data_IF_918218045666
#
_entry.id   IF_918218045666
#
_cell.length_a   1.000
_cell.length_b   1.000
_cell.length_c   1.000
_cell.angle_alpha   90.00
_cell.angle_beta   90.00
_cell.angle_gamma   90.00
#
_symmetry.space_group_name_H-M   'P 1'
#
loop_
_entity.id
_entity.type
_entity.pdbx_description
1 polymer ?
#
# COMPACT_ATOMS: atom_id res chain seq x y z
N UNK A 1 -0.84 -37.00 41.93
CA UNK A 1 -1.63 -35.36 41.60
C UNK A 1 -2.43 -35.10 42.07
N UNK A 2 -2.16 -33.74 42.62
CA UNK A 2 -2.90 -32.94 44.04
C UNK A 2 -4.14 -32.53 43.30
N UNK A 3 -5.53 -32.30 44.01
CA UNK A 3 -6.50 -31.52 43.31
C UNK A 3 -5.94 -30.25 43.50
N UNK A 4 -5.88 -29.12 42.50
CA UNK A 4 -6.26 -27.89 42.79
C UNK A 4 -7.63 -27.27 43.40
N UNK A 5 -7.17 -26.17 44.23
CA UNK A 5 -8.48 -25.94 45.01
C UNK A 5 -8.47 -23.90 44.79
N UNK A 6 -9.28 -23.57 44.41
CA UNK A 6 -9.51 -21.92 44.49
C UNK A 6 -9.41 -21.77 42.95
N UNK A 7 -10.28 -20.79 42.83
CA UNK A 7 -11.13 -20.18 41.59
C UNK A 7 -9.61 -20.21 40.64
N UNK A 8 -8.89 -19.17 41.49
CA UNK A 8 -7.70 -18.76 40.40
C UNK A 8 -6.74 -19.32 39.72
N UNK A 9 -6.15 -20.67 40.89
CA UNK A 9 -5.27 -21.73 40.34
C UNK A 9 -5.83 -22.33 39.70
N UNK A 10 -7.26 -23.00 39.42
CA UNK A 10 -8.01 -23.81 38.11
C UNK A 10 -8.24 -22.73 36.73
N UNK A 11 -8.48 -21.49 36.86
CA UNK A 11 -8.06 -21.11 35.83
C UNK A 11 -6.97 -20.69 35.05
N UNK A 12 -5.94 -20.36 35.61
CA UNK A 12 -4.47 -20.45 35.31
C UNK A 12 -4.05 -21.73 34.59
N UNK A 13 -4.53 -22.99 35.11
CA UNK A 13 -4.30 -24.22 34.47
C UNK A 13 -4.96 -24.46 33.24
N UNK A 14 -6.17 -24.68 33.46
CA UNK A 14 -7.16 -24.42 32.19
C UNK A 14 -6.69 -23.18 31.24
N UNK A 15 -6.54 -21.90 31.73
CA UNK A 15 -5.73 -21.39 30.42
C UNK A 15 -4.62 -21.69 30.25
N UNK A 16 -3.94 -22.33 30.31
CA UNK A 16 -2.60 -22.85 29.93
C UNK A 16 -2.54 -23.89 28.60
N UNK A 17 -3.88 -24.73 28.97
CA UNK A 17 -4.31 -25.67 28.41
C UNK A 17 -5.23 -24.82 26.97
N UNK A 18 -6.12 -23.94 27.30
CA UNK A 18 -6.81 -23.23 26.14
C UNK A 18 -5.46 -22.35 25.14
N UNK A 19 -4.58 -22.02 26.12
CA UNK A 19 -3.75 -21.17 24.96
C UNK A 19 -2.75 -22.38 24.06
N UNK A 20 -2.31 -23.50 24.49
CA UNK A 20 -2.01 -24.89 24.19
C UNK A 20 -2.18 -24.92 22.93
N UNK A 21 -3.96 -25.20 22.74
CA UNK A 21 -4.79 -25.93 22.10
C UNK A 21 -5.77 -24.73 21.09
N UNK A 22 -5.54 -23.52 21.26
CA UNK A 22 -6.14 -22.50 20.71
C UNK A 22 -7.41 -22.75 20.49
N UNK A 23 -8.13 -23.41 21.00
CA UNK A 23 -9.95 -24.30 21.16
C UNK A 23 -10.74 -23.52 21.79
N UNK A 24 -10.33 -22.33 23.21
CA UNK A 24 -10.83 -21.65 23.82
C UNK A 24 -12.44 -21.22 23.45
N UNK A 25 -12.97 -20.77 22.08
CA UNK A 25 -13.57 -20.04 21.67
C UNK A 25 -15.16 -21.24 21.75
N UNK A 26 -14.80 -22.91 21.53
CA UNK A 26 -15.63 -23.75 21.45
C UNK A 26 -16.19 -24.37 22.81
N UNK A 27 -15.63 -23.57 24.15
CA UNK A 27 -16.17 -23.63 25.29
C UNK A 27 -16.44 -22.96 26.19
N UNK A 28 -17.55 -23.75 26.85
CA UNK A 28 -17.83 -23.09 27.97
C UNK A 28 -17.34 -23.55 29.15
N UNK A 29 -16.86 -22.48 29.94
CA UNK A 29 -16.29 -22.97 31.39
C UNK A 29 -16.86 -22.39 32.49
N UNK A 30 -17.13 -23.40 33.53
CA UNK A 30 -17.76 -22.98 34.48
C UNK A 30 -16.64 -23.29 35.78
N UNK A 31 -16.05 -22.37 36.70
CA UNK A 31 -14.62 -22.36 37.36
C UNK A 31 -15.22 -21.43 38.52
N UNK A 32 -15.14 -22.70 39.55
CA UNK A 32 -15.71 -22.14 41.01
C UNK A 32 -14.76 -22.17 41.91
N UNK A 33 -14.25 -22.05 42.93
CA UNK A 33 -13.50 -22.46 44.30
C UNK A 33 -13.38 -24.17 44.61
N UNK A 34 -14.39 -24.81 44.10
CA UNK A 34 -14.34 -26.53 44.45
C UNK A 34 -14.40 -26.91 42.94
N UNK A 35 -15.05 -27.01 42.12
CA UNK A 35 -15.23 -27.35 41.38
C UNK A 35 -15.02 -26.77 39.99
N UNK A 36 -14.65 -27.81 39.01
CA UNK A 36 -14.34 -27.24 37.03
C UNK A 36 -15.95 -27.93 36.29
N UNK A 37 -16.51 -27.21 35.86
CA UNK A 37 -16.88 -27.94 34.59
C UNK A 37 -16.85 -27.19 33.16
N UNK A 38 -17.02 -28.20 31.74
CA UNK A 38 -17.09 -27.66 30.64
C UNK A 38 -18.46 -27.93 29.95
N UNK A 39 -18.45 -27.35 29.08
CA UNK A 39 -19.59 -27.86 28.06
C UNK A 39 -18.98 -27.43 26.35
N UNK A 40 -18.99 -28.24 25.52
CA UNK A 40 -19.09 -27.62 24.38
C UNK A 40 -20.05 -26.65 23.98
N UNK A 41 -19.97 -25.74 23.10
CA UNK A 41 -20.71 -25.05 22.19
C UNK A 41 -20.93 -25.72 20.82
N UNK A 42 -21.79 -26.40 21.16
CA UNK A 42 -22.03 -27.15 19.83
C UNK A 42 -22.73 -26.92 18.80
N UNK A 43 -23.44 -25.72 18.75
CA UNK A 43 -23.71 -24.66 17.56
C UNK A 43 -22.61 -24.07 17.10
N UNK A 44 -21.69 -23.61 17.76
CA UNK A 44 -20.89 -22.68 17.29
C UNK A 44 -19.39 -23.29 16.72
N UNK A 45 -19.14 -25.14 16.94
CA UNK A 45 -18.87 -25.98 16.34
C UNK A 45 -19.11 -26.56 14.64
N UNK A 46 -20.04 -26.38 14.92
CA UNK A 46 -21.11 -26.61 13.80
C UNK A 46 -21.11 -26.02 12.94
N UNK A 47 -21.29 -24.78 13.00
CA UNK A 47 -21.28 -23.14 12.14
C UNK A 47 -19.79 -22.96 11.64
N UNK A 48 -19.01 -23.45 12.50
CA UNK A 48 -17.20 -22.81 12.19
C UNK A 48 -16.77 -24.21 11.21
N UNK A 49 -17.63 -25.80 11.28
CA UNK A 49 -17.16 -26.88 10.58
C UNK A 49 -17.80 -26.37 9.25
N UNK A 50 -19.29 -25.86 9.11
CA UNK A 50 -19.77 -25.49 8.37
C UNK A 50 -19.03 -24.39 7.20
N UNK A 51 -18.06 -24.18 7.73
CA UNK A 51 -17.46 -22.85 6.88
C UNK A 51 -15.80 -23.36 6.68
N UNK A 52 -15.68 -24.84 7.47
CA UNK A 52 -14.25 -25.48 6.67
C UNK A 52 -13.84 -25.35 5.19
N UNK A 53 -12.71 -24.90 4.71
CA UNK A 53 -12.78 -25.04 3.50
C UNK A 53 -12.95 -23.94 2.33
N UNK A 54 -13.99 -23.01 3.42
CA UNK A 54 -14.52 -21.49 2.72
C UNK A 54 -13.26 -20.71 3.62
N UNK A 55 -13.28 -19.30 2.62
CA UNK A 55 -12.98 -18.54 2.93
C UNK A 55 -13.37 -17.32 3.25
N UNK A 56 -13.25 -17.54 4.42
CA UNK A 56 -14.88 -16.66 5.53
C UNK A 56 -14.15 -14.85 5.70
N UNK A 57 -14.57 -13.60 5.13
CA UNK A 57 -13.99 -12.21 5.73
C UNK A 57 -15.44 -11.82 6.22
N UNK A 58 -15.14 -11.60 7.82
CA UNK A 58 -15.64 -11.14 9.11
C UNK A 58 -15.86 -9.70 8.82
N UNK A 59 -16.80 -8.98 9.09
CA UNK A 59 -16.85 -7.33 9.67
C UNK A 59 -17.66 -7.16 10.54
N UNK A 60 -17.11 -6.08 10.89
CA UNK A 60 -17.91 -5.63 12.72
C UNK A 60 -18.98 -4.46 12.16
N UNK A 61 -19.20 -4.62 10.84
CA UNK A 61 -20.22 -3.61 9.99
C UNK A 61 -21.19 -3.94 9.66
N UNK A 62 -22.53 -3.66 10.08
CA UNK A 62 -23.71 -3.90 9.50
C UNK A 62 -23.40 -4.28 7.96
N UNK A 63 -24.88 -4.88 7.67
CA UNK A 63 -24.86 -5.01 6.02
C UNK A 63 -25.38 -4.23 5.27
N UNK A 64 -26.05 -3.13 6.19
CA UNK A 64 -26.76 -2.11 5.95
C UNK A 64 -25.69 -0.96 5.01
N UNK A 65 -24.53 -0.90 6.02
CA UNK A 65 -23.34 0.03 5.39
C UNK A 65 -22.61 -1.05 4.73
N UNK A 66 -22.01 -1.91 4.99
CA UNK A 66 -21.08 -2.72 4.49
C UNK A 66 -21.77 -4.07 3.80
N UNK A 67 -21.97 -4.13 2.54
CA UNK A 67 -23.14 -5.14 1.70
C UNK A 67 -21.37 -5.79 1.63
N UNK A 68 -22.17 -7.87 1.51
CA UNK A 68 -20.84 -8.75 1.49
C UNK A 68 -19.61 -8.57 0.46
N UNK A 69 -20.29 -7.99 -0.98
CA UNK A 69 -18.65 -8.28 -2.13
C UNK A 69 -18.28 -6.82 -1.52
N UNK A 70 -18.41 -5.30 -0.77
CA UNK A 70 -18.21 -4.48 -0.82
C UNK A 70 -17.32 -4.93 0.61
N UNK A 71 -17.45 -5.78 1.21
CA UNK A 71 -16.60 -6.44 2.65
C UNK A 71 -15.22 -7.20 2.27
N UNK A 72 -15.50 -7.71 0.73
CA UNK A 72 -14.39 -8.62 0.24
C UNK A 72 -13.62 -7.69 -0.84
N UNK A 73 -14.07 -6.91 -1.25
CA UNK A 73 -13.35 -6.30 -2.33
C UNK A 73 -12.71 -4.99 -1.15
N UNK A 74 -13.12 -4.35 -0.22
CA UNK A 74 -12.59 -3.56 0.93
C UNK A 74 -11.30 -4.31 1.58
N UNK A 75 -11.46 -5.70 1.62
CA UNK A 75 -10.46 -6.68 2.47
C UNK A 75 -9.48 -7.25 1.18
N UNK A 76 -9.65 -7.28 0.40
CA UNK A 76 -8.66 -7.76 -0.78
C UNK A 76 -8.05 -6.00 -1.04
N UNK A 77 -8.37 -5.23 -0.65
CA UNK A 77 -7.71 -4.10 -1.16
C UNK A 77 -6.74 -3.37 -0.20
N UNK A 78 -6.66 -4.97 0.91
CA UNK A 78 -5.38 -4.34 1.76
C UNK A 78 -4.20 -4.64 1.17
N UNK A 79 -3.94 -5.51 -0.49
CA UNK A 79 -3.22 -5.86 -1.32
C UNK A 79 -2.67 -4.38 -1.33
N UNK A 80 -2.90 -3.34 -1.47
CA UNK A 80 -2.58 -1.87 -1.81
C UNK A 80 -1.35 -1.69 -0.87
N UNK A 81 -2.06 -1.96 0.15
CA UNK A 81 -0.71 -1.30 1.44
C UNK A 81 0.37 -1.96 0.87
N UNK A 82 0.15 -3.43 0.88
CA UNK A 82 1.25 -4.11 1.05
C UNK A 82 2.14 -4.12 -0.05
N UNK A 83 1.64 -3.38 -1.45
CA UNK A 83 1.77 -3.01 -2.24
C UNK A 83 2.78 -1.62 -2.35
N UNK A 84 2.39 -1.25 -1.26
CA UNK A 84 2.85 0.27 -1.03
C UNK A 84 4.12 -0.25 -0.37
N UNK A 85 4.23 -1.15 0.71
CA UNK A 85 5.49 -1.07 1.74
C UNK A 85 6.16 -1.89 0.83
N UNK A 86 5.72 -2.59 -0.26
CA UNK A 86 6.68 -3.00 -1.37
C UNK A 86 7.81 -1.92 -2.25
N UNK A 87 6.67 -1.28 -2.83
CA UNK A 87 7.78 -0.05 -3.45
C UNK A 87 8.44 0.84 -2.50
N UNK A 88 7.89 1.01 -1.24
CA UNK A 88 9.30 1.55 -0.17
C UNK A 88 10.17 1.11 0.00
N UNK A 89 10.04 -0.32 0.03
CA UNK A 89 11.47 -1.59 -0.03
C UNK A 89 11.87 -1.81 -1.16
N UNK A 90 11.97 -2.12 -2.31
CA UNK A 90 12.25 -2.42 -3.30
C UNK A 90 12.32 -1.81 -4.57
N UNK A 91 11.64 -0.82 -5.22
CA UNK A 91 11.49 -0.41 -6.55
C UNK A 91 11.87 0.98 -6.31
N UNK A 92 11.08 1.83 -6.18
CA UNK A 92 11.45 3.12 -6.24
C UNK A 92 12.19 3.91 -5.46
N UNK A 93 12.26 4.05 -3.69
CA UNK A 93 12.75 4.72 -3.12
C UNK A 93 13.85 3.94 -2.43
N UNK A 94 13.95 2.89 -2.84
CA UNK A 94 15.12 2.09 -1.79
C UNK A 94 15.47 2.49 -0.58
N UNK A 95 14.49 1.67 0.40
CA UNK A 95 14.82 1.82 1.48
C UNK A 95 15.68 0.47 1.72
N UNK A 96 16.81 1.12 1.14
CA UNK A 96 18.04 0.23 1.23
C UNK A 96 18.31 0.20 3.09
N UNK A 97 19.00 -0.68 3.73
CA UNK A 97 19.52 -1.08 5.50
C UNK A 97 20.45 0.29 5.35
N UNK A 98 20.24 1.55 5.40
CA UNK A 98 21.34 2.93 5.55
C UNK A 98 21.37 1.90 7.70
N UNK A 99 22.07 1.60 7.89
CA UNK A 99 22.53 0.86 8.93
C UNK A 99 22.62 1.89 9.82
N UNK A 100 21.14 2.21 10.66
CA UNK A 100 21.44 3.15 11.46
C UNK A 100 21.12 2.62 12.83
N UNK A 101 22.30 3.27 13.58
CA UNK A 101 22.47 2.38 15.20
C UNK A 101 21.59 3.03 16.45
N UNK A 102 21.47 4.21 15.71
CA UNK A 102 20.60 5.33 16.77
C UNK A 102 19.30 5.59 16.64
N UNK A 103 18.37 5.48 17.38
CA UNK A 103 16.72 5.47 16.97
C UNK A 103 16.41 6.63 16.75
N UNK A 104 17.07 7.59 17.26
CA UNK A 104 16.37 9.06 16.14
C UNK A 104 16.59 8.92 14.92
N UNK A 105 17.84 8.44 14.78
CA UNK A 105 18.36 8.04 13.06
C UNK A 105 16.96 7.42 12.44
N UNK A 106 16.97 5.93 13.00
CA UNK A 106 15.89 5.10 12.23
C UNK A 106 14.60 5.62 12.05
N UNK A 107 14.34 6.61 13.06
CA UNK A 107 12.97 7.26 13.41
C UNK A 107 12.98 8.14 12.05
N UNK A 108 13.73 8.85 12.06
CA UNK A 108 14.12 9.93 10.86
C UNK A 108 14.29 9.64 9.77
N UNK A 109 14.96 8.53 9.48
CA UNK A 109 14.66 7.75 8.09
C UNK A 109 13.62 6.81 7.53
N UNK A 110 12.97 6.64 8.11
CA UNK A 110 11.58 5.68 8.09
C UNK A 110 10.53 6.94 7.83
N UNK A 111 10.66 7.57 8.46
CA UNK A 111 9.60 9.12 8.27
C UNK A 111 10.14 9.72 6.99
N UNK A 112 11.15 9.45 6.74
CA UNK A 112 11.75 10.40 5.10
C UNK A 112 11.32 9.98 3.63
N UNK A 113 11.48 8.37 4.09
CA UNK A 113 10.83 7.39 3.26
C UNK A 113 9.39 7.52 2.96
N UNK A 114 8.61 7.40 4.11
CA UNK A 114 7.12 7.76 4.05
C UNK A 114 7.14 8.64 3.34
N UNK A 115 7.09 9.97 3.67
CA UNK A 115 7.45 10.91 3.00
C UNK A 115 7.39 11.08 1.43
N UNK A 116 8.92 10.65 0.89
CA UNK A 116 9.10 10.70 -0.70
C UNK A 116 8.22 9.31 -1.13
N UNK A 117 7.91 8.25 -0.22
CA UNK A 117 6.42 7.60 -1.19
C UNK A 117 5.29 7.99 -0.92
N UNK A 118 4.84 9.07 -0.44
CA UNK A 118 4.00 10.16 -0.25
C UNK A 118 3.97 10.92 -1.52
N UNK A 119 4.88 11.76 -2.04
CA UNK A 119 5.02 12.05 -2.94
C UNK A 119 4.82 11.79 -4.16
N UNK A 120 6.04 10.81 -4.47
CA UNK A 120 5.93 9.74 -5.78
C UNK A 120 4.50 8.77 -5.84
N UNK A 121 3.36 8.49 -4.90
CA UNK A 121 2.19 8.26 -5.08
C UNK A 121 0.92 9.16 -5.94
N UNK A 122 1.56 10.79 -5.58
CA UNK A 122 0.76 11.86 -6.00
C UNK A 122 1.36 12.00 -7.28
N UNK A 123 2.46 11.65 -7.44
CA UNK A 123 3.47 11.75 -9.16
C UNK A 123 2.75 11.20 -9.47
N UNK A 124 2.99 9.91 -9.21
CA UNK A 124 1.98 8.37 -9.93
C UNK A 124 0.53 8.72 -10.61
N UNK A 125 -0.10 9.24 -9.32
CA UNK A 125 -1.79 9.51 -9.98
C UNK A 125 -1.70 10.68 -10.71
N UNK A 126 -0.80 11.81 -10.78
CA UNK A 126 -1.23 12.93 -11.70
C UNK A 126 -0.63 12.65 -13.00
N UNK A 127 0.91 12.05 -13.26
CA UNK A 127 1.19 11.18 -14.01
C UNK A 127 1.13 10.14 -14.87
N UNK A 128 0.05 9.58 -14.33
CA UNK A 128 -0.73 8.36 -15.20
C UNK A 128 -0.70 8.72 -16.66
N UNK A 129 -1.00 9.88 -17.25
CA UNK A 129 -1.23 9.73 -18.76
C UNK A 129 0.19 9.30 -19.19
N UNK A 130 1.56 9.37 -18.63
CA UNK A 130 2.84 9.18 -19.21
C UNK A 130 3.43 8.12 -18.78
N UNK A 131 2.44 7.36 -17.83
CA UNK A 131 3.28 6.44 -17.30
C UNK A 131 2.36 4.75 -17.98
N UNK A 132 3.48 3.92 -17.77
CA UNK A 132 2.88 2.19 -17.79
C UNK A 132 1.40 2.10 -17.06
N UNK A 133 0.64 2.82 -16.51
CA UNK A 133 -0.24 2.86 -15.29
C UNK A 133 -1.55 2.87 -16.25
N UNK A 134 -2.71 2.50 -15.99
CA UNK A 134 -4.22 1.97 -16.00
C UNK A 134 -5.28 3.31 -15.48
N UNK A 135 -5.13 4.31 -16.29
CA UNK A 135 -6.07 5.38 -15.64
C UNK A 135 -7.53 4.92 -15.58
N UNK A 136 -7.87 4.00 -16.65
CA UNK A 136 -9.41 3.34 -16.30
C UNK A 136 -9.36 1.86 -15.37
N UNK A 137 -8.49 1.79 -14.50
CA UNK A 137 -8.38 0.39 -13.78
C UNK A 137 -10.01 0.15 -12.77
N UNK A 138 -10.62 1.52 -12.46
CA UNK A 138 -11.57 1.48 -11.58
C UNK A 138 -12.96 1.50 -12.45
N UNK A 139 -12.66 1.59 -14.34
CA UNK A 139 -14.01 0.92 -14.81
C UNK A 139 -13.98 -0.54 -15.14
N UNK A 140 -12.48 -0.91 -15.30
CA UNK A 140 -12.10 -2.39 -15.63
C UNK A 140 -12.50 -3.33 -13.98
N UNK A 141 -12.61 -2.55 -12.93
CA UNK A 141 -13.10 -3.25 -11.70
C UNK A 141 -14.52 -3.29 -11.66
N UNK A 142 -14.78 -2.02 -12.09
CA UNK A 142 -16.65 -1.85 -12.08
C UNK A 142 -17.23 -2.77 -13.22
N UNK A 143 -16.65 -2.74 -14.34
CA UNK A 143 -17.45 -4.11 -15.01
C UNK A 143 -17.21 -5.43 -14.67
N UNK A 144 -16.45 -5.87 -13.84
CA UNK A 144 -15.80 -6.97 -12.74
C UNK A 144 -17.21 -7.71 -12.56
N UNK A 145 -17.90 -8.90 -12.53
CA UNK A 145 -18.89 -9.94 -12.18
C UNK A 145 -18.81 -9.86 -10.62
N UNK A 146 -17.62 -10.10 -9.82
CA UNK A 146 -17.32 -10.56 -8.62
C UNK A 146 -16.19 -9.85 -8.27
N UNK A 147 -15.62 -9.37 -7.39
CA UNK A 147 -14.94 -8.70 -6.10
C UNK A 147 -13.82 -10.18 -5.82
N UNK A 148 -14.11 -11.48 -6.32
CA UNK A 148 -13.26 -12.41 -6.27
C UNK A 148 -12.33 -13.09 -7.52
N UNK A 149 -12.91 -12.56 -8.79
CA UNK A 149 -12.55 -13.11 -10.39
C UNK A 149 -11.59 -12.40 -10.51
N UNK A 150 -10.77 -12.56 -11.65
CA UNK A 150 -9.45 -12.16 -12.15
C UNK A 150 -9.75 -10.56 -12.05
N UNK A 151 -8.45 -9.85 -12.04
CA UNK A 151 -8.23 -8.61 -12.57
C UNK A 151 -8.28 -8.64 -13.61
N UNK A 152 -8.81 -7.45 -14.65
CA UNK A 152 -8.73 -7.13 -16.03
C UNK A 152 -8.18 -6.06 -16.58
N UNK A 153 -6.96 -5.33 -16.91
CA UNK A 153 -6.54 -4.32 -17.64
C UNK A 153 -7.52 -4.02 -18.56
N UNK A 154 -7.60 -2.22 -18.53
CA UNK A 154 -8.58 -1.58 -19.02
C UNK A 154 -8.17 -1.79 -20.89
N UNK A 155 -8.96 -1.84 -21.90
CA UNK A 155 -8.26 -1.73 -23.51
C UNK A 155 -7.23 -0.89 -23.97
N UNK A 156 -7.52 0.84 -23.11
CA UNK A 156 -6.51 1.87 -23.06
C UNK A 156 -5.05 0.86 -22.57
N UNK A 157 -4.94 0.35 -21.49
CA UNK A 157 -4.26 -0.32 -20.62
C UNK A 157 -3.56 -0.83 -21.71
N UNK A 158 -4.31 -2.20 -22.43
CA UNK A 158 -3.82 -3.04 -23.96
C UNK A 158 -2.67 -2.37 -24.73
N UNK A 159 -3.84 -1.08 -25.12
CA UNK A 159 -2.88 -0.34 -26.12
C UNK A 159 -1.85 0.50 -26.00
N UNK A 160 -1.74 0.98 -24.85
CA UNK A 160 -0.63 1.71 -24.15
C UNK A 160 0.61 0.47 -24.16
N UNK A 161 0.72 -0.37 -23.75
CA UNK A 161 1.35 -1.53 -23.77
C UNK A 161 1.74 -2.07 -25.26
N UNK A 162 0.79 -2.15 -25.73
CA UNK A 162 1.25 -2.53 -27.49
C UNK A 162 1.92 -1.74 -28.45
N UNK A 163 2.05 -0.22 -28.14
CA UNK A 163 1.96 0.95 -28.62
C UNK A 163 2.87 1.58 -28.34
N UNK A 164 3.31 1.58 -26.87
CA UNK A 164 4.12 2.26 -25.76
C UNK A 164 4.12 3.27 -25.88
N UNK A 165 3.17 4.14 -26.62
CA UNK A 165 2.91 5.22 -26.69
C UNK A 165 1.53 5.90 -26.15
N UNK A 166 1.36 7.05 -25.31
CA UNK A 166 0.06 7.75 -24.88
C UNK A 166 -0.56 8.40 -26.15
N UNK A 167 -1.78 8.81 -25.38
CA UNK A 167 -2.97 9.55 -26.64
C UNK A 167 -2.57 10.56 -27.54
N UNK A 168 -1.35 11.14 -26.87
CA UNK A 168 -0.52 11.98 -27.71
C UNK A 168 0.42 12.15 -28.58
N UNK A 169 1.11 10.49 -28.46
CA UNK A 169 1.45 10.13 -29.57
C UNK A 169 3.09 10.06 -28.71
N UNK A 170 3.26 10.37 -27.70
CA UNK A 170 4.51 10.42 -26.72
C UNK A 170 4.60 9.25 -26.38
N UNK A 171 5.75 8.75 -26.07
CA UNK A 171 5.86 7.73 -25.22
C UNK A 171 5.76 7.58 -24.13
N UNK A 172 5.46 6.49 -23.59
CA UNK A 172 5.34 6.15 -22.26
C UNK A 172 6.66 5.56 -21.29
N UNK A 173 7.01 6.31 -19.90
CA UNK A 173 7.63 5.77 -18.84
C UNK A 173 7.45 4.62 -17.94
N UNK A 174 8.12 4.52 -17.13
CA UNK A 174 8.32 4.23 -15.90
C UNK A 174 8.53 5.02 -15.52
N UNK A 175 8.13 4.90 -14.18
CA UNK A 175 8.22 6.38 -13.46
C UNK A 175 9.65 6.62 -13.59
N UNK A 176 10.73 5.74 -12.84
CA UNK A 176 12.03 5.43 -13.09
C UNK A 176 12.40 6.12 -13.77
N UNK A 177 12.05 5.80 -15.26
CA UNK A 177 12.50 6.43 -16.33
C UNK A 177 12.10 7.74 -16.80
N UNK A 178 11.04 8.23 -16.57
CA UNK A 178 10.98 9.60 -16.75
C UNK A 178 11.86 10.59 -15.64
N UNK A 179 11.63 10.02 -14.54
CA UNK A 179 13.17 10.91 -13.67
C UNK A 179 13.81 11.11 -14.09
N UNK A 180 14.62 10.33 -14.48
CA UNK A 180 16.15 9.80 -15.30
C UNK A 180 15.90 11.30 -16.50
N UNK A 181 14.38 10.88 -17.46
CA UNK A 181 14.03 12.01 -18.08
C UNK A 181 14.42 13.72 -17.67
N UNK A 182 13.59 13.74 -17.02
CA UNK A 182 13.24 14.84 -15.94
C UNK A 182 14.72 15.48 -15.16
N UNK A 183 15.53 14.64 -14.60
CA UNK A 183 16.45 15.00 -14.45
C UNK A 183 17.63 15.70 -15.00
N UNK A 184 17.65 15.57 -16.35
CA UNK A 184 18.35 16.22 -17.89
C UNK A 184 18.15 17.72 -17.86
N UNK A 185 16.95 18.37 -16.96
CA UNK A 185 16.98 19.61 -17.26
C UNK A 185 17.87 20.31 -16.02
N UNK A 186 18.94 20.46 -16.51
CA UNK A 186 19.71 21.70 -15.72
C UNK A 186 19.85 23.19 -15.57
N UNK A 187 19.99 24.06 -14.41
CA UNK A 187 19.93 24.85 -14.26
C UNK A 187 21.68 25.13 -14.02
N UNK A 188 21.93 26.36 -14.75
CA UNK A 188 23.23 26.69 -14.97
C UNK A 188 23.51 27.72 -14.22
N UNK A 189 24.31 27.97 -12.97
CA UNK A 189 24.82 29.44 -12.91
C UNK A 189 26.18 29.40 -13.79
N UNK A 190 26.32 30.70 -14.28
CA UNK A 190 27.32 31.04 -15.17
C UNK A 190 28.01 32.47 -14.45
N UNK A 191 29.33 32.26 -14.76
CA UNK A 191 29.85 34.04 -14.48
C UNK A 191 30.53 34.08 -15.75
N UNK A 192 30.75 35.37 -16.25
CA UNK A 192 31.84 35.85 -16.87
C UNK A 192 33.21 36.24 -16.17
N UNK A 193 34.33 35.71 -17.27
CA UNK A 193 35.67 36.36 -16.72
C UNK A 193 35.58 37.86 -16.55
N UNK A 194 35.18 38.88 -17.74
CA UNK A 194 34.83 40.25 -17.50
C UNK A 194 34.36 40.63 -16.52
N UNK A 195 33.54 40.20 -15.68
CA UNK A 195 32.47 40.40 -14.65
C UNK A 195 32.74 39.36 -13.40
N UNK A 196 32.97 38.70 -12.72
CA UNK A 196 32.59 37.84 -11.83
C UNK A 196 31.54 38.08 -11.00
N UNK A 197 31.30 38.86 -10.34
CA UNK A 197 30.13 39.32 -9.82
C UNK A 197 28.89 39.22 -10.19
N UNK A 198 28.79 39.07 -11.68
CA UNK A 198 27.71 38.88 -12.61
C UNK A 198 26.93 37.65 -12.76
N UNK A 199 25.87 37.15 -12.25
CA UNK A 199 25.55 35.99 -12.25
C UNK A 199 24.65 36.02 -14.00
N UNK A 200 24.73 35.16 -14.27
CA UNK A 200 23.86 34.87 -15.40
C UNK A 200 23.20 32.93 -14.96
N UNK A 201 21.99 33.44 -15.17
CA UNK A 201 21.35 32.12 -15.07
C UNK A 201 20.62 31.52 -16.19
N UNK A 202 20.94 30.50 -16.44
CA UNK A 202 20.30 29.90 -18.05
C UNK A 202 19.76 28.72 -17.48
N UNK A 203 18.41 28.38 -18.02
CA UNK A 203 17.89 27.34 -17.35
C UNK A 203 17.50 26.24 -19.15
N UNK A 204 18.10 24.56 -19.26
CA UNK A 204 17.77 24.17 -20.60
C UNK A 204 16.68 24.05 -20.94
N UNK A 205 16.49 24.18 -22.10
CA UNK A 205 14.76 24.35 -22.85
C UNK A 205 14.34 22.52 -22.66
N UNK A 206 12.81 22.68 -21.65
CA UNK A 206 12.71 21.40 -21.86
C UNK A 206 12.19 20.94 -23.07
N UNK A 207 12.32 19.54 -22.94
CA UNK A 207 12.07 18.31 -23.93
C UNK A 207 10.60 18.48 -23.86
N UNK A 208 9.44 17.96 -24.85
CA UNK A 208 8.04 18.38 -24.93
C UNK A 208 7.94 17.13 -23.81
N UNK A 209 8.44 15.76 -23.56
CA UNK A 209 8.15 14.98 -22.44
C UNK A 209 8.36 15.55 -21.20
N UNK A 210 9.12 16.77 -20.58
CA UNK A 210 9.27 16.77 -19.43
C UNK A 210 8.29 18.44 -19.25
N UNK A 211 7.92 19.04 -20.75
CA UNK A 211 7.02 20.19 -20.59
C UNK A 211 5.57 19.64 -20.16
N UNK A 212 5.05 18.18 -20.76
CA UNK A 212 4.26 17.80 -20.04
C UNK A 212 4.00 17.17 -18.87
N UNK A 213 4.85 16.39 -18.33
CA UNK A 213 5.41 16.21 -16.97
C UNK A 213 5.17 17.51 -15.97
N UNK A 214 5.98 18.58 -16.48
CA UNK A 214 5.68 20.15 -15.94
C UNK A 214 4.04 20.81 -15.63
N UNK A 215 3.46 20.30 -16.88
CA UNK A 215 2.13 20.69 -17.11
C UNK A 215 1.04 19.95 -16.14
N UNK A 216 1.54 18.62 -16.12
CA UNK A 216 0.54 17.56 -15.28
C UNK A 216 0.87 17.69 -13.74
N UNK A 217 1.79 17.87 -13.15
CA UNK A 217 2.14 18.39 -12.07
C UNK A 217 2.02 19.69 -11.74
N UNK A 218 1.38 20.33 -12.49
CA UNK A 218 1.37 22.00 -12.16
C UNK A 218 2.95 22.47 -11.44
N UNK A 219 3.74 22.51 -12.18
CA UNK A 219 4.99 22.78 -11.72
C UNK A 219 5.54 23.87 -12.77
N UNK A 220 6.38 24.86 -12.41
CA UNK A 220 7.16 25.71 -13.34
C UNK A 220 8.60 25.20 -13.14
N UNK A 221 9.62 24.58 -14.13
CA UNK A 221 11.21 25.24 -13.50
C UNK A 221 11.51 26.44 -13.53
N UNK A 222 10.82 27.21 -14.21
CA UNK A 222 11.11 28.92 -14.07
C UNK A 222 10.93 29.60 -12.72
N UNK A 223 10.01 28.81 -12.19
CA UNK A 223 9.31 29.92 -11.00
C UNK A 223 9.73 28.80 -9.96
N UNK A 224 9.86 27.91 -9.77
CA UNK A 224 10.67 27.33 -8.54
C UNK A 224 12.06 28.14 -7.96
N UNK A 225 12.54 28.62 -8.35
CA UNK A 225 13.58 29.62 -8.17
C UNK A 225 13.66 31.20 -6.94
N UNK A 226 12.42 31.16 -6.79
CA UNK A 226 12.03 31.75 -5.93
C UNK A 226 11.92 31.50 -4.50
#
# INVERSE_FOLDING_TARGET
RNRLKGTEAIALRVGRVIDHFRMGKHFELSITDSSFTWERKAEQIQQEAALDGLYVVRTSLPATDLPAEAAVAAYKGLAVVERAFRSLKTVDLQVRPVFHWNAARVRAHVFLCMLAYYVEWHMRETLKPMLFDDEYVELARAARPSPVAKARRSDQAKAKDATRLGEDGLPVHSFRTLLDDLATLAYNVCHTPLNPQAKIVMITRPTPIQEKAFRLLNVSPVACTQ
#
